data_IF_947452756563
#
_entry.id   IF_947452756563
#
_cell.length_a   1.000
_cell.length_b   1.000
_cell.length_c   1.000
_cell.angle_alpha   90.00
_cell.angle_beta   90.00
_cell.angle_gamma   90.00
#
_symmetry.space_group_name_H-M   'P 1'
#
loop_
_entity.id
_entity.type
_entity.pdbx_description
1 polymer ?
#
# COMPACT_ATOMS: atom_id res chain seq x y z
N UNK A 1 39.03 -23.12 78.95
CA UNK A 1 37.75 -23.59 78.77
C UNK A 1 36.87 -22.54 77.26
N UNK A 2 37.25 -22.64 76.05
CA UNK A 2 36.64 -21.53 75.53
C UNK A 2 35.16 -21.94 75.56
N UNK A 3 34.27 -21.51 74.55
CA UNK A 3 34.32 -19.70 73.99
C UNK A 3 32.91 -19.42 73.60
N UNK A 4 32.45 -18.17 73.71
CA UNK A 4 30.80 -17.59 73.83
C UNK A 4 30.44 -18.16 72.41
N UNK A 5 29.19 -18.07 72.96
CA UNK A 5 27.62 -17.97 71.66
C UNK A 5 27.47 -17.35 70.79
N UNK A 6 27.41 -17.79 69.92
CA UNK A 6 26.74 -17.28 68.54
C UNK A 6 25.68 -15.70 69.05
N UNK A 7 26.06 -15.17 68.02
CA UNK A 7 24.50 -14.73 66.89
C UNK A 7 24.89 -14.22 65.34
N UNK A 8 23.39 -14.83 65.15
CA UNK A 8 22.97 -15.49 63.63
C UNK A 8 22.68 -14.06 62.83
N UNK A 9 23.34 -14.38 61.28
CA UNK A 9 22.54 -13.31 60.44
C UNK A 9 21.58 -14.04 59.60
N UNK A 10 21.17 -13.53 59.23
CA UNK A 10 19.30 -14.29 58.77
C UNK A 10 19.93 -13.81 57.28
N UNK A 11 20.18 -14.79 56.53
CA UNK A 11 20.42 -15.27 55.10
C UNK A 11 18.84 -14.56 54.04
N UNK A 12 18.41 -13.94 53.88
CA UNK A 12 17.38 -12.98 52.78
C UNK A 12 18.46 -12.95 51.58
N UNK A 13 19.31 -13.74 50.88
CA UNK A 13 19.45 -12.95 49.99
C UNK A 13 19.35 -14.33 48.62
N UNK A 14 18.82 -15.29 48.66
CA UNK A 14 18.43 -16.16 47.37
C UNK A 14 16.80 -15.71 46.35
N UNK A 15 16.11 -15.26 47.16
CA UNK A 15 14.52 -14.78 46.48
C UNK A 15 14.86 -13.78 45.76
N UNK A 16 15.44 -12.76 46.01
CA UNK A 16 15.27 -11.30 44.99
C UNK A 16 15.75 -11.71 43.80
N UNK A 17 16.96 -12.59 43.54
CA UNK A 17 17.60 -12.85 42.15
C UNK A 17 16.79 -13.47 41.33
N UNK A 18 16.30 -14.36 41.54
CA UNK A 18 14.95 -15.28 40.72
C UNK A 18 13.76 -14.66 40.61
N UNK A 19 13.61 -13.43 41.08
CA UNK A 19 12.70 -12.51 40.22
C UNK A 19 13.01 -12.10 39.22
N UNK A 20 14.23 -11.04 39.30
CA UNK A 20 14.78 -10.47 38.61
C UNK A 20 15.57 -11.72 36.92
N UNK A 21 15.60 -12.93 37.28
CA UNK A 21 15.44 -13.51 35.92
C UNK A 21 14.06 -13.99 35.32
N UNK A 22 13.46 -14.08 36.30
CA UNK A 22 11.97 -14.04 35.57
C UNK A 22 11.32 -12.64 34.73
N UNK A 23 12.08 -11.82 35.24
CA UNK A 23 11.36 -10.58 34.16
C UNK A 23 12.49 -10.43 32.88
N UNK A 24 13.45 -10.56 33.01
CA UNK A 24 14.54 -10.88 31.54
C UNK A 24 14.02 -11.69 30.41
N UNK A 25 12.99 -12.68 31.24
CA UNK A 25 13.05 -14.08 30.01
C UNK A 25 11.52 -14.07 29.72
N UNK A 26 10.97 -12.83 29.57
CA UNK A 26 9.61 -12.12 28.71
C UNK A 26 10.59 -11.48 27.67
N UNK A 27 11.33 -12.60 26.59
CA UNK A 27 11.78 -12.53 25.76
C UNK A 27 10.61 -11.94 24.79
N UNK A 28 10.75 -10.99 24.31
CA UNK A 28 10.33 -10.64 22.79
C UNK A 28 10.48 -11.25 21.73
N UNK A 29 9.32 -12.57 21.67
CA UNK A 29 9.65 -13.17 20.22
C UNK A 29 10.24 -12.19 19.13
N UNK A 30 11.67 -12.28 19.18
CA UNK A 30 12.30 -11.76 17.96
C UNK A 30 11.37 -11.86 16.50
N UNK A 31 10.26 -10.81 16.22
CA UNK A 31 9.98 -11.78 15.06
C UNK A 31 10.55 -11.73 13.95
N UNK A 32 10.58 -13.07 13.30
CA UNK A 32 12.05 -13.08 12.31
C UNK A 32 10.81 -12.93 10.80
N UNK A 33 11.12 -11.88 10.63
CA UNK A 33 10.75 -11.08 9.36
C UNK A 33 11.59 -11.85 8.23
N UNK A 34 9.85 -11.95 7.22
CA UNK A 34 10.58 -13.10 5.83
C UNK A 34 11.68 -12.04 5.30
N UNK A 35 12.66 -12.53 5.34
CA UNK A 35 13.44 -12.17 3.84
C UNK A 35 13.10 -11.90 2.91
N UNK A 36 12.61 -10.44 2.08
CA UNK A 36 12.91 -10.04 1.03
C UNK A 36 13.64 -9.45 0.27
N UNK A 37 13.59 -10.79 -0.66
CA UNK A 37 14.87 -10.89 -2.22
C UNK A 37 14.28 -10.07 -3.40
N UNK A 38 14.59 -8.55 -4.25
CA UNK A 38 13.89 -8.16 -5.45
C UNK A 38 14.51 -9.46 -6.40
N UNK A 39 14.13 -9.84 -6.92
CA UNK A 39 14.96 -10.78 -7.86
C UNK A 39 14.75 -10.42 -9.48
N UNK A 40 13.73 -9.47 -9.47
CA UNK A 40 13.69 -8.23 -10.95
C UNK A 40 13.36 -7.70 -11.08
N UNK A 41 13.42 -6.25 -11.64
CA UNK A 41 12.58 -5.41 -12.17
C UNK A 41 12.48 -5.33 -13.90
N UNK A 42 11.14 -5.40 -14.30
CA UNK A 42 10.81 -4.66 -15.18
C UNK A 42 9.62 -3.69 -15.89
N UNK A 43 9.82 -3.37 -16.71
CA UNK A 43 8.69 -2.75 -17.23
C UNK A 43 7.66 -2.70 -18.03
N UNK A 44 6.53 -2.89 -17.03
CA UNK A 44 4.97 -3.34 -17.38
C UNK A 44 4.50 -2.50 -18.72
N UNK A 45 4.69 -1.22 -18.91
CA UNK A 45 3.96 -0.18 -19.58
C UNK A 45 4.45 1.06 -19.74
N UNK A 46 4.67 1.88 -20.53
CA UNK A 46 4.99 3.15 -20.94
C UNK A 46 3.95 3.52 -22.15
N UNK A 47 3.53 4.64 -22.22
CA UNK A 47 3.17 5.56 -23.68
C UNK A 47 3.77 7.11 -23.52
N UNK A 48 4.64 7.29 -22.49
CA UNK A 48 5.21 8.74 -22.64
C UNK A 48 4.35 10.10 -21.11
N UNK A 49 2.50 9.49 -20.86
CA UNK A 49 2.06 10.02 -20.28
C UNK A 49 2.26 9.91 -18.64
N UNK A 50 1.78 11.14 -17.51
CA UNK A 50 2.05 10.42 -16.37
C UNK A 50 1.25 9.52 -15.67
N UNK A 51 1.77 8.46 -15.35
CA UNK A 51 1.14 6.87 -14.98
C UNK A 51 1.22 6.43 -13.38
N UNK A 52 0.11 6.38 -12.78
CA UNK A 52 0.58 6.96 -11.81
C UNK A 52 -0.77 5.74 -10.47
N UNK A 53 -1.33 5.87 -9.58
CA UNK A 53 -1.76 5.03 -8.40
C UNK A 53 -2.28 3.44 -9.07
N UNK A 54 -1.53 2.68 -9.52
CA UNK A 54 -1.45 1.39 -9.57
C UNK A 54 -2.20 0.64 -9.10
N UNK A 55 -2.92 -0.17 -9.12
CA UNK A 55 -3.89 -1.41 -8.48
C UNK A 55 -3.38 -2.71 -9.43
N UNK A 56 -3.16 -3.59 -8.62
CA UNK A 56 -2.93 -5.16 -9.17
C UNK A 56 -3.62 -6.24 -8.46
N UNK A 57 -4.15 -7.00 -9.27
CA UNK A 57 -5.03 -8.20 -9.36
C UNK A 57 -5.00 -9.02 -9.84
N UNK A 58 -5.13 -10.93 -9.28
CA UNK A 58 -5.29 -11.49 -10.29
C UNK A 58 -6.95 -12.06 -9.53
N UNK A 59 -7.12 -12.74 -11.05
CA UNK A 59 -8.49 -12.68 -10.90
C UNK A 59 -8.16 -13.99 -12.19
N UNK A 60 -9.23 -14.58 -12.07
CA UNK A 60 -9.73 -16.08 -13.38
C UNK A 60 -8.10 -16.18 -13.95
N UNK A 61 -7.26 -16.60 -13.35
CA UNK A 61 -5.63 -16.96 -13.26
C UNK A 61 -4.97 -15.99 -14.34
N UNK A 62 -5.51 -14.94 -14.34
CA UNK A 62 -4.78 -13.96 -15.09
C UNK A 62 -5.00 -12.33 -13.93
N UNK A 63 -3.72 -11.97 -14.91
CA UNK A 63 -3.19 -10.53 -14.04
C UNK A 63 -3.72 -9.34 -14.47
N UNK A 64 -4.46 -8.63 -13.68
CA UNK A 64 -5.02 -7.67 -14.04
C UNK A 64 -4.05 -6.40 -13.82
N UNK A 65 -4.07 -4.95 -14.12
CA UNK A 65 -3.12 -3.89 -13.64
C UNK A 65 -3.94 -2.69 -14.29
N UNK A 66 -4.02 -1.78 -13.23
CA UNK A 66 -4.94 -0.57 -13.47
C UNK A 66 -4.21 0.50 -13.39
N UNK A 67 -4.05 1.85 -13.98
CA UNK A 67 -2.84 3.21 -13.56
C UNK A 67 -4.12 3.96 -14.05
N UNK A 68 -4.20 5.26 -13.59
CA UNK A 68 -4.37 6.53 -14.20
C UNK A 68 -3.19 6.77 -15.07
N UNK A 69 -3.44 7.15 -16.12
CA UNK A 69 -2.58 7.51 -17.49
C UNK A 69 -3.09 9.44 -17.94
N UNK A 70 -2.21 10.35 -17.75
CA UNK A 70 -2.28 11.67 -18.00
C UNK A 70 -1.69 12.27 -19.06
N UNK A 71 -1.64 12.84 -20.08
CA UNK A 71 -0.78 13.53 -21.13
C UNK A 71 -0.63 14.97 -20.65
N UNK A 72 -0.93 15.38 -19.31
CA UNK A 72 -0.52 16.82 -19.08
C UNK A 72 -0.24 16.32 -17.36
N UNK A 73 0.12 15.71 -17.17
CA UNK A 73 0.75 15.77 -16.17
C UNK A 73 0.22 14.72 -14.87
N UNK A 74 0.88 15.46 -13.60
CA UNK A 74 0.23 14.63 -12.48
C UNK A 74 -1.39 15.30 -11.78
N UNK A 75 -1.37 16.82 -12.41
CA UNK A 75 -2.40 17.48 -11.81
C UNK A 75 -3.84 17.38 -12.02
N UNK A 76 -4.82 17.91 -12.13
CA UNK A 76 -6.23 17.69 -12.43
C UNK A 76 -6.42 17.59 -13.36
N UNK A 77 -6.78 16.88 -14.56
CA UNK A 77 -6.88 16.94 -16.11
C UNK A 77 -8.11 16.40 -16.48
N UNK A 78 -9.10 17.00 -17.59
CA UNK A 78 -10.51 16.42 -18.38
C UNK A 78 -9.75 15.51 -19.48
N UNK A 79 -8.42 15.48 -19.29
CA UNK A 79 -7.76 14.52 -20.43
C UNK A 79 -7.01 13.02 -19.70
N UNK A 80 -7.47 12.77 -18.42
CA UNK A 80 -7.11 11.68 -17.66
C UNK A 80 -7.68 10.95 -18.35
N UNK A 81 -7.30 9.50 -17.81
CA UNK A 81 -8.41 8.28 -18.25
C UNK A 81 -7.67 6.86 -17.38
N UNK A 82 -8.53 6.14 -17.20
CA UNK A 82 -7.82 4.94 -16.72
C UNK A 82 -7.67 3.90 -17.66
N UNK A 83 -6.49 3.36 -17.59
CA UNK A 83 -6.20 1.94 -18.40
C UNK A 83 -6.19 0.77 -17.76
N UNK A 84 -6.33 -0.39 -18.38
CA UNK A 84 -6.44 -1.91 -17.77
C UNK A 84 -5.44 -2.68 -18.78
N UNK A 85 -4.66 -3.30 -18.04
CA UNK A 85 -3.54 -4.01 -18.67
C UNK A 85 -4.06 -5.58 -18.44
N UNK A 86 -4.01 -6.72 -19.09
CA UNK A 86 -4.09 -7.81 -18.53
C UNK A 86 -2.59 -8.83 -19.02
N UNK A 87 -2.66 -10.00 -17.87
CA UNK A 87 -1.46 -10.66 -18.48
C UNK A 87 -1.56 -11.91 -18.10
N UNK A 88 -1.21 -12.97 -19.26
CA UNK A 88 -1.33 -14.54 -18.38
C UNK A 88 -0.11 -14.67 -17.52
N UNK A 89 1.10 -13.62 -17.46
CA UNK A 89 2.38 -14.35 -17.06
C UNK A 89 2.91 -13.54 -16.20
N UNK A 90 2.89 -12.33 -16.56
CA UNK A 90 3.13 -10.92 -15.38
C UNK A 90 3.74 -10.32 -16.20
N UNK A 91 4.42 -11.08 -17.48
CA UNK A 91 5.99 -10.48 -18.24
C UNK A 91 5.48 -9.72 -19.48
N UNK A 92 4.23 -10.20 -20.28
CA UNK A 92 3.82 -9.42 -21.23
C UNK A 92 2.20 -9.32 -20.60
N UNK A 93 2.22 -8.01 -21.30
CA UNK A 93 0.99 -7.33 -21.11
C UNK A 93 -0.23 -6.82 -22.37
N UNK A 94 -0.95 -6.93 -22.09
CA UNK A 94 -2.03 -6.18 -23.04
C UNK A 94 -2.69 -5.17 -22.91
N UNK A 95 -3.28 -4.22 -23.26
CA UNK A 95 -3.81 -2.85 -22.66
C UNK A 95 -5.85 -3.82 -23.29
N UNK A 96 -6.36 -4.24 -22.31
CA UNK A 96 -8.04 -4.67 -22.56
C UNK A 96 -9.12 -3.24 -22.16
N UNK A 97 -8.58 -2.37 -21.99
CA UNK A 97 -9.85 -1.30 -21.61
C UNK A 97 -8.72 -0.09 -21.67
N UNK A 98 -9.66 0.93 -21.52
CA UNK A 98 -9.09 2.49 -21.73
C UNK A 98 -10.55 3.57 -21.58
N UNK A 99 -10.83 4.34 -20.48
CA UNK A 99 -11.62 4.73 -20.25
C UNK A 99 -11.07 6.52 -19.54
N UNK A 100 -12.51 7.42 -20.03
CA UNK A 100 -12.55 8.14 -19.29
C UNK A 100 -13.54 8.76 -18.89
N UNK A 101 -14.03 9.99 -18.02
CA UNK A 101 -14.92 10.58 -17.29
C UNK A 101 -15.92 11.79 -18.46
N UNK A 102 -16.09 12.38 -19.17
CA UNK A 102 -16.59 13.81 -19.99
C UNK A 102 -15.88 15.24 -18.68
N UNK A 103 -15.06 15.90 -19.08
CA UNK A 103 -14.60 16.90 -18.22
C UNK A 103 -14.44 16.63 -16.95
N UNK A 104 -13.75 15.59 -16.68
CA UNK A 104 -13.48 14.90 -15.53
C UNK A 104 -12.29 14.21 -15.47
N UNK A 105 -11.21 13.88 -14.49
CA UNK A 105 -10.18 13.47 -14.04
C UNK A 105 -10.47 12.11 -13.42
N UNK A 106 -10.42 11.13 -14.03
CA UNK A 106 -10.51 10.12 -13.72
C UNK A 106 -9.51 9.54 -12.76
N UNK A 107 -9.84 9.25 -11.41
CA UNK A 107 -8.41 9.43 -10.30
C UNK A 107 -8.19 8.12 -9.47
N UNK A 108 -7.49 7.65 -9.00
CA UNK A 108 -7.31 6.16 -8.01
C UNK A 108 -8.32 5.27 -8.74
N UNK A 109 -7.97 4.30 -9.62
CA UNK A 109 -8.49 2.93 -10.17
C UNK A 109 -8.27 2.16 -9.39
N UNK A 110 -9.11 1.59 -8.45
CA UNK A 110 -8.87 0.14 -7.82
C UNK A 110 -9.94 -1.14 -8.42
N UNK A 111 -9.26 -1.99 -8.18
CA UNK A 111 -9.92 -3.31 -8.40
C UNK A 111 -10.84 -3.86 -7.47
N UNK A 112 -11.95 -4.74 -8.04
CA UNK A 112 -12.57 -5.44 -6.97
C UNK A 112 -12.99 -6.83 -7.31
N UNK A 113 -12.52 -8.00 -7.04
CA UNK A 113 -13.20 -9.21 -7.23
C UNK A 113 -14.32 -9.39 -6.53
N UNK A 114 -15.42 -9.82 -7.21
CA UNK A 114 -16.85 -9.78 -6.30
C UNK A 114 -18.13 -10.80 -7.17
N UNK A 115 -18.19 -11.78 -6.28
CA UNK A 115 -19.16 -12.82 -6.71
C UNK A 115 -19.33 -13.06 -8.49
N UNK A 116 -17.62 -13.71 -8.64
CA UNK A 116 -17.36 -14.00 -9.99
C UNK A 116 -17.23 -12.75 -10.95
N UNK A 117 -17.18 -11.53 -10.62
CA UNK A 117 -17.02 -10.50 -11.21
C UNK A 117 -15.56 -9.62 -11.12
N UNK A 118 -15.05 -9.02 -12.50
CA UNK A 118 -13.94 -8.25 -12.18
C UNK A 118 -14.83 -6.98 -12.01
N UNK A 119 -14.39 -6.17 -11.31
CA UNK A 119 -14.58 -4.72 -11.13
C UNK A 119 -13.58 -3.84 -10.72
N UNK A 120 -13.88 -2.29 -11.62
CA UNK A 120 -13.03 -1.41 -12.05
C UNK A 120 -13.35 -0.04 -11.45
N UNK A 121 -13.56 0.44 -9.98
CA UNK A 121 -13.81 2.22 -9.70
C UNK A 121 -12.81 2.70 -9.70
N UNK A 122 -13.67 3.77 -9.43
CA UNK A 122 -12.27 4.85 -9.80
C UNK A 122 -13.10 6.14 -9.27
N UNK A 123 -12.47 7.09 -8.41
CA UNK A 123 -13.18 8.69 -8.08
C UNK A 123 -13.33 9.35 -9.06
N UNK A 124 -13.81 10.65 -9.44
CA UNK A 124 -13.99 11.78 -10.70
C UNK A 124 -14.00 12.51 -10.14
N UNK A 125 -13.32 13.98 -10.46
CA UNK A 125 -12.89 14.87 -10.11
C UNK A 125 -13.20 16.00 -11.05
N UNK A 126 -14.78 17.16 -11.30
CA UNK A 126 -14.83 17.59 -12.02
C UNK A 126 -13.93 18.70 -12.59
N UNK A 127 -13.52 19.03 -13.15
CA UNK A 127 -12.32 19.94 -14.08
C UNK A 127 -13.08 21.29 -14.90
N UNK A 128 -14.17 20.67 -15.86
CA UNK A 128 -15.14 21.38 -16.85
C UNK A 128 -14.10 21.13 -18.00
N UNK A 129 -14.36 22.07 -18.86
CA UNK A 129 -13.42 21.64 -20.66
C UNK A 129 -11.77 21.86 -20.27
N UNK A 130 -11.26 21.95 -18.83
CA UNK A 130 -9.64 22.56 -19.53
C UNK A 130 -9.54 22.11 -17.79
N UNK A 131 -7.91 22.21 -17.02
CA UNK A 131 -7.67 22.17 -16.23
C UNK A 131 -7.74 23.43 -15.38
N UNK A 132 -8.35 23.00 -14.15
CA UNK A 132 -8.39 23.84 -13.17
C UNK A 132 -7.15 24.96 -12.54
N UNK A 133 -7.30 25.72 -12.22
CA UNK A 133 -6.23 26.56 -11.89
C UNK A 133 -5.61 26.55 -10.26
N UNK A 134 -4.28 25.66 -9.91
CA UNK A 134 -3.90 25.47 -8.75
C UNK A 134 -4.71 26.25 -7.52
N UNK A 135 -5.05 27.23 -7.59
CA UNK A 135 -5.50 27.74 -6.24
C UNK A 135 -7.28 27.37 -6.13
N UNK A 136 -8.07 26.95 -7.60
CA UNK A 136 -9.23 26.58 -7.35
C UNK A 136 -9.42 25.60 -6.96
N UNK A 137 -8.23 24.42 -6.54
CA UNK A 137 -8.35 22.92 -6.43
C UNK A 137 -9.52 22.87 -4.98
N UNK A 138 -9.28 24.12 -4.02
CA UNK A 138 -10.44 24.60 -2.85
C UNK A 138 -12.00 24.94 -3.01
N UNK A 139 -12.00 25.24 -4.32
CA UNK A 139 -13.21 25.69 -5.03
C UNK A 139 -13.88 25.24 -5.40
N UNK A 140 -14.10 24.04 -5.55
CA UNK A 140 -14.74 22.82 -6.13
C UNK A 140 -15.21 22.13 -5.32
N UNK A 141 -14.57 22.07 -3.90
CA UNK A 141 -15.12 21.10 -3.28
C UNK A 141 -17.28 21.63 -2.45
N UNK A 142 -17.56 22.23 -3.25
CA UNK A 142 -18.78 23.05 -2.92
C UNK A 142 -19.88 23.55 -4.38
N UNK A 143 -19.33 23.02 -5.16
CA UNK A 143 -20.21 23.21 -6.59
C UNK A 143 -20.62 21.88 -7.42
N UNK A 144 -21.89 21.17 -6.52
CA UNK A 144 -22.32 19.97 -6.57
C UNK A 144 -23.78 20.35 -6.38
#
# INVERSE_FOLDING_TARGET
>A
MNMQSSRRVTVIFPQVLVCLWAIGAVNASEMEVPEVRVTNIRRVFHNGEHNAFTDLIRFCDRFYLTVRSCPDEHGVHPTSSIIVLESEDARTWKLVQRFQVPKRDTRDPNFLAFQGKLFVYTGTWYCGDSSPKVYEYTSLYGKF
#
